data_IF_456601863738
#
_entry.id   IF_456601863738
#
_cell.length_a   1.000
_cell.length_b   1.000
_cell.length_c   1.000
_cell.angle_alpha   90.00
_cell.angle_beta   90.00
_cell.angle_gamma   90.00
#
_symmetry.space_group_name_H-M   'P 1'
#
loop_
_entity.id
_entity.type
_entity.pdbx_description
1 polymer ?
#
# COMPACT_ATOMS: atom_id res chain seq x y z
N UNK A 1 13.74 -48.37 -16.85
CA UNK A 1 14.98 -47.64 -16.42
C UNK A 1 14.24 -46.30 -17.03
N UNK A 2 14.03 -45.25 -15.64
CA UNK A 2 15.50 -43.84 -15.78
C UNK A 2 15.96 -43.29 -16.93
N UNK A 3 15.53 -41.98 -16.92
CA UNK A 3 15.50 -40.89 -16.02
C UNK A 3 15.31 -39.35 -17.23
N UNK A 4 15.07 -39.17 -16.79
CA UNK A 4 15.33 -36.90 -16.77
C UNK A 4 15.41 -36.82 -18.07
N UNK A 5 16.09 -35.71 -18.34
CA UNK A 5 15.99 -34.29 -17.79
C UNK A 5 15.49 -33.39 -19.19
N UNK A 6 15.01 -32.02 -19.46
CA UNK A 6 15.20 -30.46 -17.76
C UNK A 6 14.04 -29.39 -18.73
N UNK A 7 13.49 -28.78 -18.00
CA UNK A 7 12.26 -27.81 -18.35
C UNK A 7 13.03 -26.57 -18.86
N UNK A 8 12.21 -25.60 -19.79
CA UNK A 8 12.80 -23.97 -19.62
C UNK A 8 11.54 -23.40 -20.41
N UNK A 9 10.37 -23.30 -19.80
CA UNK A 9 10.05 -21.43 -19.57
C UNK A 9 9.89 -20.37 -20.89
N UNK A 10 9.18 -19.75 -21.67
CA UNK A 10 7.94 -19.21 -20.60
C UNK A 10 6.82 -18.73 -21.41
N UNK A 11 5.50 -19.22 -21.84
CA UNK A 11 4.67 -18.62 -22.43
C UNK A 11 4.03 -17.82 -21.83
N UNK A 12 4.48 -16.57 -22.51
CA UNK A 12 3.67 -15.15 -21.89
C UNK A 12 2.44 -14.99 -22.66
N UNK A 13 1.36 -15.34 -21.22
CA UNK A 13 -0.25 -15.22 -21.81
C UNK A 13 -0.78 -13.73 -20.90
N UNK A 14 -0.30 -12.85 -21.74
CA UNK A 14 -1.49 -11.73 -21.15
C UNK A 14 -2.40 -12.00 -20.86
N UNK A 15 -3.60 -12.64 -19.87
CA UNK A 15 -4.47 -12.63 -19.16
C UNK A 15 -5.40 -11.43 -19.09
N UNK A 16 -5.61 -10.41 -20.18
CA UNK A 16 -6.34 -9.44 -19.80
C UNK A 16 -7.87 -9.41 -19.20
N UNK A 17 -8.03 -8.86 -17.73
CA UNK A 17 -9.12 -8.37 -17.15
C UNK A 17 -10.49 -9.51 -17.57
N UNK A 18 -10.41 -10.57 -16.82
CA UNK A 18 -11.08 -11.80 -16.67
C UNK A 18 -11.62 -11.05 -14.90
N UNK A 19 -12.78 -10.18 -15.31
CA UNK A 19 -13.57 -9.75 -13.61
C UNK A 19 -14.44 -10.87 -13.23
N UNK A 20 -13.84 -12.19 -12.96
CA UNK A 20 -15.20 -13.15 -12.38
C UNK A 20 -15.27 -12.99 -10.72
N UNK A 21 -16.38 -12.36 -10.36
CA UNK A 21 -16.78 -11.96 -9.16
C UNK A 21 -17.01 -13.61 -8.36
N UNK A 22 -16.46 -13.94 -8.31
CA UNK A 22 -16.16 -15.05 -7.12
C UNK A 22 -15.57 -13.81 -5.51
N UNK A 23 -15.94 -14.26 -4.55
CA UNK A 23 -15.88 -13.77 -2.76
C UNK A 23 -14.72 -14.89 -2.75
N UNK A 24 -13.36 -14.81 -3.19
CA UNK A 24 -12.10 -15.58 -2.94
C UNK A 24 -12.00 -14.88 -1.30
N UNK A 25 -12.03 -15.83 -0.77
CA UNK A 25 -11.68 -15.69 0.90
C UNK A 25 -10.73 -14.97 0.72
N UNK A 26 -9.34 -14.77 0.37
CA UNK A 26 -7.44 -14.05 0.34
C UNK A 26 -7.29 -13.88 -1.74
N UNK A 27 -6.58 -13.60 -1.84
CA UNK A 27 -6.05 -12.81 -3.10
C UNK A 27 -4.84 -12.44 -2.49
N UNK A 28 -3.72 -13.27 -3.54
CA UNK A 28 -2.41 -13.09 -3.50
C UNK A 28 -2.06 -12.50 -5.08
N UNK A 29 -1.63 -11.50 -5.41
CA UNK A 29 -0.94 -11.05 -6.73
C UNK A 29 0.74 -11.05 -6.64
N UNK A 30 1.14 -11.61 -7.13
CA UNK A 30 2.82 -10.60 -7.28
C UNK A 30 3.01 -10.62 -9.17
N UNK A 31 3.47 -9.39 -9.12
CA UNK A 31 3.93 -9.02 -10.48
C UNK A 31 5.10 -8.21 -10.38
N UNK A 32 6.04 -7.97 -11.91
CA UNK A 32 6.86 -6.80 -11.83
C UNK A 32 6.39 -6.01 -12.08
N UNK A 33 5.19 -5.51 -12.72
CA UNK A 33 4.53 -4.21 -12.54
C UNK A 33 2.64 -4.74 -12.73
N UNK A 34 2.77 -3.71 -12.07
CA UNK A 34 0.65 -3.92 -12.21
C UNK A 34 0.36 -2.65 -12.21
N UNK A 35 -0.94 -2.66 -12.52
CA UNK A 35 -1.60 -1.44 -13.30
C UNK A 35 -2.92 -1.79 -13.22
N UNK A 36 -4.08 -0.50 -13.16
CA UNK A 36 -5.18 -0.14 -12.99
C UNK A 36 -6.10 -1.81 -12.05
N UNK A 37 -5.15 -1.91 -10.93
CA UNK A 37 -5.59 -3.26 -10.23
C UNK A 37 -6.51 -3.02 -9.02
N UNK A 38 -8.09 -3.57 -9.11
CA UNK A 38 -9.05 -3.96 -8.56
C UNK A 38 -8.78 -4.76 -7.77
N UNK A 39 -9.16 -5.49 -6.77
CA UNK A 39 -9.30 -6.25 -5.76
C UNK A 39 -10.49 -6.10 -4.57
N UNK A 40 -11.36 -7.38 -4.38
CA UNK A 40 -12.66 -7.23 -3.23
C UNK A 40 -12.39 -8.86 -3.21
N UNK A 41 -12.20 -9.08 -1.82
CA UNK A 41 -12.20 -10.00 -1.04
C UNK A 41 -11.75 -10.39 0.54
N UNK A 42 -11.51 -10.81 1.50
CA UNK A 42 -11.83 -11.11 2.76
C UNK A 42 -10.11 -10.43 3.28
N UNK A 43 -8.97 -10.83 2.65
CA UNK A 43 -7.81 -10.74 2.26
C UNK A 43 -7.32 -10.21 0.76
N UNK A 44 -6.36 -9.19 0.89
CA UNK A 44 -5.81 -9.05 -0.63
C UNK A 44 -4.20 -8.79 -0.22
N UNK A 45 -3.18 -9.54 -0.72
CA UNK A 45 -2.47 -9.32 -0.88
C UNK A 45 -1.86 -9.22 -1.71
N UNK A 46 -0.75 -8.23 -2.03
CA UNK A 46 -0.07 -7.35 -3.11
C UNK A 46 1.36 -7.24 -3.10
N UNK A 47 2.29 -8.01 -4.11
CA UNK A 47 3.82 -7.83 -3.97
C UNK A 47 3.69 -7.07 -5.41
N UNK A 48 4.12 -5.85 -6.12
CA UNK A 48 4.70 -5.33 -7.51
C UNK A 48 6.30 -4.52 -7.38
N UNK A 49 7.13 -5.15 -8.38
CA UNK A 49 8.22 -3.99 -8.50
C UNK A 49 7.79 -2.57 -8.65
N UNK A 50 6.43 -2.04 -9.30
CA UNK A 50 5.84 -1.26 -9.78
C UNK A 50 4.44 -1.31 -9.47
N UNK A 51 3.65 -0.59 -9.02
CA UNK A 51 1.97 -0.97 -8.52
C UNK A 51 1.85 0.82 -9.06
N UNK A 52 0.76 0.72 -10.14
CA UNK A 52 0.23 1.69 -10.48
C UNK A 52 -1.75 1.72 -10.27
N UNK A 53 -2.41 2.77 -10.11
CA UNK A 53 -3.82 2.76 -10.16
C UNK A 53 -4.36 1.70 -9.03
N UNK A 54 -3.98 1.39 -8.12
CA UNK A 54 -4.81 0.28 -6.98
C UNK A 54 -5.42 0.76 -6.24
N UNK A 55 -6.83 -0.07 -6.28
CA UNK A 55 -8.09 -0.20 -5.32
C UNK A 55 -8.04 -1.79 -4.51
N UNK A 56 -8.00 -1.40 -3.55
CA UNK A 56 -8.42 -3.10 -2.73
C UNK A 56 -9.64 -2.16 -1.93
N UNK A 57 -10.52 -3.42 -2.02
CA UNK A 57 -11.87 -3.68 -0.70
C UNK A 57 -11.98 -4.81 0.12
N UNK A 58 -11.15 -5.22 1.15
CA UNK A 58 -11.12 -6.00 1.92
C UNK A 58 -11.59 -6.34 3.33
N UNK A 59 -11.42 -7.14 4.31
CA UNK A 59 -11.18 -7.03 5.83
C UNK A 59 -9.97 -6.26 6.00
N UNK A 60 -9.01 -7.19 5.19
CA UNK A 60 -7.53 -7.01 5.30
C UNK A 60 -6.59 -6.60 4.11
N UNK A 61 -5.94 -5.78 4.11
CA UNK A 61 -4.85 -5.30 2.84
C UNK A 61 -3.16 -5.17 2.53
N UNK A 62 -2.67 -5.92 2.27
CA UNK A 62 -1.58 -6.25 2.79
C UNK A 62 -0.56 -5.25 1.02
N UNK A 63 -0.07 -4.45 1.13
CA UNK A 63 0.61 -3.97 0.26
C UNK A 63 2.21 -3.64 0.37
N UNK A 64 2.98 -4.63 -0.72
CA UNK A 64 4.62 -4.43 -0.93
C UNK A 64 4.55 -3.98 -2.28
N UNK A 65 5.54 -2.70 -2.19
CA UNK A 65 6.04 -2.33 -3.85
C UNK A 65 7.30 -1.72 -3.78
N UNK A 66 8.14 -1.20 -4.82
CA UNK A 66 9.31 -0.15 -4.92
C UNK A 66 9.12 0.74 -5.35
N UNK A 67 7.77 0.93 -6.14
CA UNK A 67 7.02 2.26 -6.10
C UNK A 67 5.61 2.09 -6.23
N UNK A 68 4.33 2.61 -5.57
CA UNK A 68 3.43 2.87 -5.11
C UNK A 68 2.85 4.22 -6.02
N UNK A 69 1.76 4.03 -6.74
CA UNK A 69 1.27 5.17 -7.49
C UNK A 69 -0.26 5.31 -7.21
N UNK A 70 -0.89 6.12 -6.78
CA UNK A 70 -2.34 6.31 -6.59
C UNK A 70 -3.19 5.26 -5.97
N UNK A 71 -2.25 5.07 -4.63
CA UNK A 71 -2.91 3.86 -3.66
C UNK A 71 -4.28 4.14 -2.79
N UNK A 72 -5.55 3.68 -2.91
CA UNK A 72 -6.34 4.18 -2.34
C UNK A 72 -7.26 2.11 -1.73
N UNK A 73 -6.91 2.15 -0.17
CA UNK A 73 -7.69 0.91 0.15
C UNK A 73 -9.10 1.47 1.65
N UNK A 74 -9.57 0.23 1.48
CA UNK A 74 -10.80 0.46 2.12
C UNK A 74 -11.17 -0.87 2.89
N UNK A 75 -10.34 -1.07 3.90
CA UNK A 75 -10.21 -2.15 4.63
C UNK A 75 -10.71 -2.13 6.52
N UNK A 76 -10.53 -2.87 7.03
CA UNK A 76 -10.61 -3.22 8.88
C UNK A 76 -8.88 -2.42 9.20
N UNK A 77 -8.07 -3.50 8.44
CA UNK A 77 -6.56 -3.36 8.79
C UNK A 77 -6.18 -2.89 7.07
N UNK A 78 -4.90 -1.83 7.06
CA UNK A 78 -4.53 -1.81 6.08
C UNK A 78 -2.73 -1.61 6.01
N UNK A 79 -2.05 -2.44 5.64
CA UNK A 79 -0.07 -2.24 5.51
C UNK A 79 0.29 -2.23 4.72
N UNK A 80 1.02 -1.01 4.45
CA UNK A 80 1.38 -0.58 2.90
C UNK A 80 3.11 -0.30 3.16
N UNK A 81 3.67 -1.20 2.51
CA UNK A 81 5.34 -0.72 2.90
C UNK A 81 5.64 -0.81 1.33
N UNK A 82 6.40 0.69 0.62
CA UNK A 82 6.87 0.72 -0.24
C UNK A 82 8.30 1.61 -0.19
N UNK A 83 9.08 1.69 -1.48
CA UNK A 83 10.35 2.56 -1.46
C UNK A 83 9.48 3.83 -1.51
N UNK A 84 8.91 3.92 -2.52
CA UNK A 84 8.35 5.33 -2.76
C UNK A 84 6.61 5.38 -3.16
N UNK A 85 5.90 6.26 -2.59
CA UNK A 85 4.51 6.26 -2.52
C UNK A 85 3.93 7.41 -2.44
N UNK A 86 3.54 7.75 -3.42
CA UNK A 86 2.76 8.84 -4.32
C UNK A 86 1.09 8.63 -3.83
N UNK A 87 0.37 9.80 -3.58
CA UNK A 87 -0.81 10.02 -3.28
C UNK A 87 -2.06 8.72 -2.81
N UNK A 88 -1.33 8.68 -1.34
CA UNK A 88 -2.30 7.01 -0.80
C UNK A 88 -3.42 8.02 -0.02
N UNK A 89 -4.22 6.95 -0.38
CA UNK A 89 -5.83 7.41 0.58
C UNK A 89 -6.22 5.80 0.78
N UNK A 90 -6.32 5.87 2.50
CA UNK A 90 -6.28 4.61 3.06
C UNK A 90 -7.99 4.88 4.07
N UNK A 91 -8.93 4.23 4.08
CA UNK A 91 -10.11 4.47 5.23
C UNK A 91 -10.17 3.33 5.56
N UNK A 92 -9.90 2.83 7.09
CA UNK A 92 -9.58 1.63 7.56
C UNK A 92 -10.42 1.76 8.98
N UNK A 93 -10.40 0.90 9.91
CA UNK A 93 -9.69 1.11 11.44
C UNK A 93 -8.62 1.30 11.80
N UNK A 94 -7.66 -0.12 11.33
CA UNK A 94 -6.13 0.27 11.64
C UNK A 94 -5.60 0.68 10.10
N UNK A 95 -4.73 1.73 10.12
CA UNK A 95 -3.12 1.62 8.91
C UNK A 95 -1.95 2.17 9.16
N UNK A 96 -1.11 0.99 8.89
CA UNK A 96 0.23 1.30 8.97
C UNK A 96 0.62 1.44 7.53
N UNK A 97 1.78 2.72 7.46
CA UNK A 97 2.77 3.01 6.38
C UNK A 97 3.77 3.24 6.76
N UNK A 98 5.24 2.04 6.04
CA UNK A 98 6.01 2.62 5.90
C UNK A 98 6.58 3.11 4.27
N UNK A 99 7.29 3.83 4.14
CA UNK A 99 7.89 4.30 3.33
C UNK A 99 9.22 5.09 3.20
N UNK A 100 10.21 4.44 2.11
CA UNK A 100 11.49 5.33 1.79
C UNK A 100 10.67 7.30 1.86
N UNK A 101 9.95 7.22 0.92
CA UNK A 101 9.51 8.61 0.24
C UNK A 101 8.34 8.62 0.30
N UNK A 102 7.33 9.65 1.22
CA UNK A 102 5.82 9.68 0.94
C UNK A 102 5.28 11.01 1.12
N UNK A 103 4.63 11.01 -0.37
CA UNK A 103 4.00 12.27 -0.74
C UNK A 103 2.72 12.44 -0.60
N UNK A 104 1.52 13.23 -0.29
CA UNK A 104 0.26 13.28 -0.58
C UNK A 104 -0.82 12.13 0.19
N UNK A 105 0.00 12.17 1.40
CA UNK A 105 -1.13 11.36 2.17
C UNK A 105 -1.76 11.89 2.84
N UNK A 106 -3.15 11.03 2.44
CA UNK A 106 -4.27 11.39 3.55
C UNK A 106 -5.01 10.05 3.95
N UNK A 107 -5.50 9.84 5.40
CA UNK A 107 -5.62 8.33 5.98
C UNK A 107 -7.09 9.15 6.70
N UNK A 108 -7.86 8.27 7.00
CA UNK A 108 -8.82 8.63 8.27
C UNK A 108 -8.94 7.10 8.74
N UNK A 109 -8.51 6.81 9.99
CA UNK A 109 -8.69 5.51 10.38
C UNK A 109 -9.12 5.87 11.88
N UNK A 110 -9.28 4.51 12.92
CA UNK A 110 -9.06 4.35 14.04
C UNK A 110 -7.59 5.10 15.27
N UNK A 111 -7.14 3.99 14.68
CA UNK A 111 -5.43 4.29 14.89
C UNK A 111 -4.77 4.24 13.98
N UNK A 112 -3.34 4.88 13.83
CA UNK A 112 -2.55 4.87 12.52
C UNK A 112 -1.09 4.97 12.90
N UNK A 113 -0.06 3.90 12.23
CA UNK A 113 1.44 4.25 12.48
C UNK A 113 1.42 4.89 11.16
N UNK A 114 3.12 5.68 10.72
CA UNK A 114 3.23 6.28 10.10
C UNK A 114 4.92 6.08 9.89
N UNK A 115 5.53 5.14 8.93
CA UNK A 115 7.15 5.54 8.94
C UNK A 115 7.63 5.81 8.04
N UNK A 116 8.34 7.13 7.64
CA UNK A 116 8.33 7.70 6.64
C UNK A 116 10.38 7.94 6.50
N UNK A 117 10.72 8.04 5.55
CA UNK A 117 12.55 8.60 5.23
C UNK A 117 12.51 10.09 5.09
N UNK A 118 11.31 9.99 3.99
CA UNK A 118 11.04 11.74 3.59
C UNK A 118 9.41 11.49 3.43
N UNK A 119 9.16 12.69 4.42
CA UNK A 119 7.23 12.76 4.52
C UNK A 119 7.06 14.35 3.61
N UNK A 120 6.00 14.63 2.62
CA UNK A 120 6.03 15.75 2.38
C UNK A 120 4.01 15.37 2.40
N UNK A 121 3.47 16.33 2.57
CA UNK A 121 1.81 16.41 2.28
C UNK A 121 1.14 15.33 3.42
N UNK A 122 1.05 15.49 4.60
CA UNK A 122 0.33 14.27 5.61
C UNK A 122 -0.62 15.10 6.31
N UNK A 123 -2.22 14.54 5.56
CA UNK A 123 -3.08 14.57 6.10
C UNK A 123 -3.72 13.20 6.87
N UNK A 124 -4.36 13.54 7.99
CA UNK A 124 -4.93 12.37 9.18
C UNK A 124 -6.23 12.89 9.72
N UNK A 125 -6.90 12.07 9.67
CA UNK A 125 -8.28 11.83 10.58
C UNK A 125 -8.34 10.82 11.61
N UNK A 126 -7.32 10.37 13.09
CA UNK A 126 -7.19 9.43 13.28
C UNK A 126 -7.72 9.53 15.17
N UNK A 127 -8.23 8.32 15.65
CA UNK A 127 -8.19 8.89 16.93
C UNK A 127 -6.99 8.94 17.69
N UNK A 128 -5.94 8.11 17.27
CA UNK A 128 -4.79 7.47 17.93
C UNK A 128 -3.81 8.00 16.65
N UNK A 129 -2.30 8.49 16.88
CA UNK A 129 -1.55 8.26 15.40
C UNK A 129 -0.33 8.66 16.21
N UNK A 130 0.64 7.93 15.39
CA UNK A 130 2.30 8.04 15.61
C UNK A 130 2.81 8.21 14.06
N UNK A 131 3.21 9.59 14.08
CA UNK A 131 4.48 9.11 12.98
C UNK A 131 5.81 9.53 12.81
N UNK A 132 6.34 8.67 12.41
CA UNK A 132 8.12 9.08 12.59
C UNK A 132 8.36 9.24 10.99
N UNK A 133 8.99 10.70 11.00
CA UNK A 133 9.52 10.76 9.61
C UNK A 133 11.15 11.30 9.74
N UNK A 134 12.39 11.13 8.95
CA UNK A 134 12.89 11.32 8.99
C UNK A 134 13.40 12.45 8.69
N UNK A 135 12.71 12.79 7.44
CA UNK A 135 12.79 14.19 7.22
C UNK A 135 11.34 14.68 6.74
N UNK A 136 10.53 15.56 6.99
CA UNK A 136 9.35 16.30 6.70
C UNK A 136 9.68 17.53 6.05
N UNK A 137 9.05 18.16 5.22
CA UNK A 137 8.20 18.86 4.32
C UNK A 137 6.97 19.73 4.62
N UNK A 138 7.25 20.72 5.67
CA UNK A 138 5.67 21.01 6.04
C UNK A 138 5.51 22.21 5.34
N UNK A 139 4.12 22.48 4.60
CA UNK A 139 3.46 23.27 3.97
C UNK A 139 3.09 23.95 4.97
N UNK A 140 2.94 25.37 4.43
CA UNK A 140 2.35 26.39 5.25
C UNK A 140 0.59 26.42 5.28
N UNK A 141 0.26 25.76 6.38
CA UNK A 141 -1.58 25.30 6.53
C UNK A 141 -2.01 24.88 7.02
N UNK A 142 -1.65 23.44 7.79
CA UNK A 142 -2.67 22.71 8.28
C UNK A 142 -2.04 22.28 9.71
N UNK A 143 -3.35 21.90 11.08
CA UNK A 143 -2.37 21.38 12.02
C UNK A 143 -2.67 19.94 12.20
N UNK A 144 -1.64 19.47 12.42
CA UNK A 144 -1.53 18.29 12.72
C UNK A 144 -1.85 18.25 14.05
N UNK A 145 -2.36 17.47 14.49
CA UNK A 145 -3.46 16.96 15.89
C UNK A 145 -2.76 15.33 17.09
N UNK A 146 -1.84 15.22 16.87
CA UNK A 146 -1.41 13.95 17.56
C UNK A 146 0.22 14.31 18.55
N UNK A 147 0.99 13.73 18.98
CA UNK A 147 1.84 13.34 20.08
C UNK A 147 3.21 13.08 19.01
N UNK A 148 3.88 14.49 17.83
CA UNK A 148 4.83 13.97 16.87
C UNK A 148 6.28 13.58 17.44
N UNK A 149 6.69 12.93 16.91
CA UNK A 149 8.37 12.31 16.97
C UNK A 149 9.35 12.35 16.06
N UNK A 150 9.96 13.94 16.09
CA UNK A 150 10.69 14.14 15.29
C UNK A 150 12.08 13.58 15.83
N UNK A 151 12.82 12.84 15.42
CA UNK A 151 14.06 12.37 15.89
C UNK A 151 14.94 12.73 14.95
N UNK A 152 15.55 14.21 15.46
CA UNK A 152 16.43 14.82 14.62
C UNK A 152 18.07 14.23 14.81
N UNK A 153 18.95 14.01 13.52
CA UNK A 153 20.13 13.40 13.32
C UNK A 153 20.90 14.56 13.49
#
# INVERSE_FOLDING_TARGET
MKFMQLASFIALLAVGALAVPHPNANKDVTSGTLDDHYSRSAENDVTAGTLDDHYSRSAESDVTSGTLDDHYSRSAESDVTSGTLDDHYSRSAESDVTSGTLDDHYSRSAEKGVTAGTLDDHYSRSAEEDVTAGIEIPKSGHNCSGPMSANAI
#
